data_IF_064446116622
#
_entry.id   IF_064446116622
#
_cell.length_a   1.000
_cell.length_b   1.000
_cell.length_c   1.000
_cell.angle_alpha   90.00
_cell.angle_beta   90.00
_cell.angle_gamma   90.00
#
_symmetry.space_group_name_H-M   'P 1'
#
loop_
_entity.id
_entity.type
_entity.pdbx_description
1 polymer ?
#
# COMPACT_ATOMS: atom_id res chain seq x y z
N UNK A 1 -14.69 -12.50 3.30
CA UNK A 1 -14.05 -12.54 2.31
C UNK A 1 -13.89 -11.25 1.34
N UNK A 2 -12.75 -10.94 1.19
CA UNK A 2 -12.68 -9.77 0.04
C UNK A 2 -13.15 -10.14 -0.98
N UNK A 3 -14.24 -10.20 -1.61
CA UNK A 3 -14.77 -10.44 -3.34
C UNK A 3 -13.57 -9.02 -4.10
N UNK A 4 -12.94 -9.31 -4.59
CA UNK A 4 -12.27 -8.62 -5.60
C UNK A 4 -13.02 -8.85 -6.45
N UNK A 5 -13.70 -7.50 -7.36
CA UNK A 5 -15.10 -7.24 -8.16
C UNK A 5 -13.94 -6.74 -9.60
N UNK A 6 -14.01 -7.20 -10.75
CA UNK A 6 -13.49 -6.17 -11.87
C UNK A 6 -14.33 -5.88 -12.59
N UNK A 7 -15.07 -4.84 -12.94
CA UNK A 7 -15.94 -4.05 -13.79
C UNK A 7 -15.11 -3.67 -15.07
N UNK A 8 -15.60 -3.69 -16.25
CA UNK A 8 -15.01 -3.01 -17.35
C UNK A 8 -16.29 -1.70 -16.90
N UNK A 9 -15.62 -0.29 -17.01
CA UNK A 9 -15.94 0.94 -16.37
C UNK A 9 -15.15 1.88 -17.40
N UNK A 10 -16.38 2.57 -18.44
CA UNK A 10 -15.54 4.33 -18.51
C UNK A 10 -15.68 5.07 -17.68
N UNK A 11 -14.49 5.70 -17.91
CA UNK A 11 -14.38 7.09 -16.60
C UNK A 11 -15.58 8.66 -17.32
N UNK A 12 -16.95 8.73 -16.98
CA UNK A 12 -17.87 9.42 -17.86
C UNK A 12 -17.62 10.78 -17.72
N UNK A 13 -17.04 11.10 -15.88
CA UNK A 13 -16.70 12.32 -15.18
C UNK A 13 -15.55 12.27 -14.47
N UNK A 14 -14.81 13.78 -14.27
CA UNK A 14 -14.43 13.83 -12.65
C UNK A 14 -14.87 15.07 -11.98
N UNK A 15 -14.67 15.61 -11.43
CA UNK A 15 -14.80 16.40 -10.31
C UNK A 15 -13.70 16.66 -9.48
N UNK A 16 -12.85 18.11 -9.37
CA UNK A 16 -12.46 18.38 -8.22
C UNK A 16 -12.64 19.02 -6.77
N UNK A 17 -12.56 18.53 -5.57
CA UNK A 17 -13.00 19.02 -4.18
C UNK A 17 -11.64 19.67 -3.98
N UNK A 18 -12.39 20.42 -2.92
CA UNK A 18 -11.73 21.60 -2.31
C UNK A 18 -9.81 21.32 -1.67
N UNK A 19 -9.91 19.50 -1.90
CA UNK A 19 -8.89 18.78 -1.00
C UNK A 19 -7.65 18.23 -1.59
N UNK A 20 -7.47 18.97 -2.57
CA UNK A 20 -6.85 17.94 -3.77
C UNK A 20 -7.40 16.53 -4.27
N UNK A 21 -8.56 16.27 -3.65
CA UNK A 21 -9.26 15.17 -3.73
C UNK A 21 -10.25 15.36 -5.04
N UNK A 22 -10.33 13.95 -5.73
CA UNK A 22 -10.85 14.07 -6.99
C UNK A 22 -12.11 12.64 -6.81
N UNK A 23 -13.31 13.65 -7.31
CA UNK A 23 -14.55 12.60 -7.22
C UNK A 23 -14.20 12.25 -9.01
N UNK A 24 -14.56 10.49 -9.02
CA UNK A 24 -14.29 10.35 -10.17
C UNK A 24 -15.35 9.71 -10.68
N UNK A 25 -16.61 9.87 -11.46
CA UNK A 25 -17.22 8.87 -11.71
C UNK A 25 -17.48 7.52 -13.17
N UNK A 26 -17.34 6.45 -12.92
CA UNK A 26 -17.38 5.38 -13.70
C UNK A 26 -19.11 4.88 -13.74
N UNK A 27 -18.95 4.67 -15.53
CA UNK A 27 -20.13 4.15 -16.61
C UNK A 27 -19.66 2.94 -17.01
N UNK A 28 -20.50 2.02 -16.33
CA UNK A 28 -20.01 0.41 -16.40
C UNK A 28 -21.59 -0.26 -17.68
N UNK A 29 -20.68 -1.56 -18.22
CA UNK A 29 -21.90 -1.75 -18.95
C UNK A 29 -22.78 -2.85 -17.82
N UNK A 30 -23.62 -3.39 -18.31
CA UNK A 30 -24.75 -4.74 -17.64
C UNK A 30 -23.84 -5.52 -16.75
N UNK A 31 -24.22 -4.75 -14.89
CA UNK A 31 -23.46 -5.68 -14.03
C UNK A 31 -24.20 -7.14 -14.17
N UNK A 32 -23.13 -8.10 -13.75
CA UNK A 32 -23.00 -9.27 -13.89
C UNK A 32 -23.82 -9.58 -12.07
N UNK A 33 -24.71 -10.50 -11.45
CA UNK A 33 -25.00 -10.47 -9.96
C UNK A 33 -24.23 -10.34 -9.06
N UNK A 34 -22.90 -10.46 -9.51
CA UNK A 34 -21.58 -10.80 -8.58
C UNK A 34 -20.62 -9.70 -8.36
N UNK A 35 -20.98 -9.05 -9.39
CA UNK A 35 -20.56 -7.91 -9.72
C UNK A 35 -21.08 -6.45 -8.90
N UNK A 36 -22.41 -6.99 -9.30
CA UNK A 36 -23.47 -6.10 -8.25
C UNK A 36 -23.26 -6.15 -6.53
N UNK A 37 -23.17 -7.39 -6.25
CA UNK A 37 -22.89 -7.47 -4.80
C UNK A 37 -21.64 -7.36 -4.37
N UNK A 38 -20.73 -7.02 -5.02
CA UNK A 38 -19.46 -6.41 -4.99
C UNK A 38 -19.25 -4.84 -4.25
N UNK A 39 -20.05 -4.17 -5.78
CA UNK A 39 -20.09 -2.62 -5.67
C UNK A 39 -20.95 -2.59 -4.28
N UNK A 40 -22.26 -2.69 -3.82
CA UNK A 40 -22.74 -2.76 -2.87
C UNK A 40 -21.87 -3.14 -1.51
N UNK A 41 -21.48 -4.16 -1.77
CA UNK A 41 -20.32 -4.63 0.13
C UNK A 41 -19.16 -3.69 -0.02
N UNK A 42 -19.08 -3.02 -1.28
CA UNK A 42 -17.72 -1.94 -1.52
C UNK A 42 -18.33 -0.72 -0.63
N UNK A 43 -19.74 -0.15 -1.14
CA UNK A 43 -20.29 0.78 -0.91
C UNK A 43 -19.59 1.47 1.18
N UNK A 44 -19.41 2.61 0.71
CA UNK A 44 -18.71 3.18 1.99
C UNK A 44 -17.24 2.51 2.90
N UNK A 45 -16.77 1.95 2.23
CA UNK A 45 -15.47 1.39 2.29
C UNK A 45 -14.34 1.88 1.58
N UNK A 46 -13.28 2.25 2.41
CA UNK A 46 -12.10 2.18 1.89
C UNK A 46 -11.44 1.19 0.81
N UNK A 47 -11.14 1.61 -0.81
CA UNK A 47 -10.40 0.39 -1.44
C UNK A 47 -9.78 0.99 -2.27
N UNK A 48 -8.86 0.25 -3.40
CA UNK A 48 -7.83 0.56 -4.35
C UNK A 48 -9.10 0.94 -5.30
N UNK A 49 -8.62 1.51 -6.86
CA UNK A 49 -9.17 1.68 -8.25
C UNK A 49 -7.91 1.72 -8.76
N UNK A 50 -7.93 0.57 -10.10
CA UNK A 50 -7.29 -0.06 -10.66
C UNK A 50 -8.21 0.66 -12.17
N UNK A 51 -7.37 1.36 -13.15
CA UNK A 51 -7.94 1.73 -14.27
C UNK A 51 -6.78 1.55 -15.39
N UNK A 52 -7.42 0.78 -16.19
CA UNK A 52 -6.66 0.64 -17.61
C UNK A 52 -7.36 0.75 -18.92
N UNK A 53 -7.16 1.30 -19.92
CA UNK A 53 -7.63 1.84 -20.59
C UNK A 53 -7.92 0.08 -21.84
N UNK A 54 -7.12 -0.20 -21.65
CA UNK A 54 -6.73 -1.91 -22.14
C UNK A 54 -7.64 -2.91 -21.58
N UNK A 55 -8.00 -3.78 -22.32
CA UNK A 55 -8.73 -5.02 -21.65
C UNK A 55 -7.39 -5.68 -20.48
N UNK A 56 -7.29 -5.34 -19.32
CA UNK A 56 -6.48 -6.64 -18.65
C UNK A 56 -6.36 -8.16 -18.59
N UNK A 57 -4.81 -8.40 -19.52
CA UNK A 57 -4.48 -9.32 -19.66
C UNK A 57 -4.44 -10.71 -18.47
N UNK A 58 -4.81 -12.02 -18.57
CA UNK A 58 -4.76 -13.05 -17.75
C UNK A 58 -3.63 -12.50 -16.37
N UNK A 59 -2.24 -12.18 -17.03
CA UNK A 59 -1.68 -12.20 -15.67
C UNK A 59 -1.66 -10.54 -14.95
N UNK A 60 -2.34 -9.92 -15.61
CA UNK A 60 -2.25 -8.59 -14.52
C UNK A 60 -3.59 -8.78 -13.31
N UNK A 61 -4.37 -9.52 -14.10
CA UNK A 61 -5.24 -10.32 -13.77
C UNK A 61 -4.97 -10.88 -11.90
N UNK A 62 -3.86 -11.68 -12.14
CA UNK A 62 -3.32 -12.97 -11.09
C UNK A 62 -2.83 -11.84 -10.30
N UNK A 63 -1.94 -10.67 -10.51
CA UNK A 63 -1.17 -9.65 -9.81
C UNK A 63 -1.91 -8.83 -9.11
N UNK A 64 -3.16 -8.27 -9.72
CA UNK A 64 -4.70 -7.59 -8.82
C UNK A 64 -4.47 -8.47 -7.47
N UNK A 65 -5.03 -9.94 -8.13
CA UNK A 65 -5.47 -11.20 -6.98
C UNK A 65 -4.61 -11.03 -6.10
N UNK A 66 -3.45 -11.56 -6.19
CA UNK A 66 -2.58 -11.32 -5.49
C UNK A 66 -1.48 -10.08 -4.58
N UNK A 67 -1.90 -9.25 -4.79
CA UNK A 67 -1.93 -7.59 -4.22
C UNK A 67 -2.79 -7.99 -2.93
N UNK A 68 -2.38 -9.16 -2.38
CA UNK A 68 -3.03 -8.99 -0.60
C UNK A 68 -2.88 -7.71 -0.16
N UNK A 69 -3.96 -6.45 0.11
CA UNK A 69 -4.11 -5.76 0.41
C UNK A 69 -3.73 -5.58 2.07
N UNK A 70 -2.80 -5.19 2.19
CA UNK A 70 -2.11 -5.22 3.93
C UNK A 70 -2.77 -3.66 3.92
N UNK A 71 -3.43 -3.33 4.70
CA UNK A 71 -4.34 -1.47 4.63
C UNK A 71 -3.15 -0.95 5.59
N UNK A 72 -2.23 -1.82 6.28
CA UNK A 72 -1.11 -0.84 7.17
C UNK A 72 -0.13 -0.51 6.17
N UNK A 73 -0.43 -0.62 4.88
CA UNK A 73 1.03 0.27 3.73
C UNK A 73 0.22 1.71 3.30
N UNK A 74 -0.63 1.93 4.06
CA UNK A 74 -1.02 3.85 3.34
C UNK A 74 -0.30 4.42 4.65
N UNK A 75 -0.09 3.79 5.62
CA UNK A 75 1.17 4.20 6.56
C UNK A 75 3.03 4.23 6.19
N UNK A 76 3.65 5.20 6.92
CA UNK A 76 5.36 5.03 6.50
C UNK A 76 5.51 3.40 6.40
N UNK A 77 6.26 3.20 5.16
CA UNK A 77 6.48 2.02 5.42
C UNK A 77 7.39 1.20 7.02
N UNK A 78 7.65 -0.42 7.18
CA UNK A 78 8.16 -0.67 8.15
C UNK A 78 9.37 -0.22 8.15
N UNK A 79 10.20 0.11 7.54
CA UNK A 79 12.10 0.40 6.99
C UNK A 79 11.68 1.88 8.03
N UNK A 80 10.77 2.98 6.89
CA UNK A 80 10.55 4.32 7.43
C UNK A 80 9.89 4.89 8.57
N UNK A 81 9.32 3.47 9.40
CA UNK A 81 9.19 4.02 10.83
C UNK A 81 10.16 3.57 11.45
N UNK A 82 10.87 2.24 11.44
CA UNK A 82 11.78 1.98 11.79
C UNK A 82 13.35 3.00 11.90
N UNK A 83 13.35 3.69 11.08
CA UNK A 83 14.26 4.93 10.19
C UNK A 83 13.81 6.07 11.59
N UNK A 84 12.64 6.02 11.70
CA UNK A 84 12.14 7.34 12.40
C UNK A 84 12.31 7.16 13.79
N UNK A 85 12.23 6.08 14.56
CA UNK A 85 12.13 5.35 15.97
C UNK A 85 13.42 5.46 16.34
N UNK A 86 14.29 5.11 15.33
CA UNK A 86 15.74 5.07 15.37
C UNK A 86 16.74 6.65 15.64
N UNK A 87 16.14 7.51 14.68
CA UNK A 87 16.14 8.82 15.21
C UNK A 87 15.76 9.41 16.15
N UNK A 88 14.39 9.30 17.13
CA UNK A 88 14.18 9.42 18.18
C UNK A 88 15.02 9.39 19.49
N UNK A 89 15.57 7.85 19.11
CA UNK A 89 16.76 7.13 20.11
C UNK A 89 17.85 8.04 19.80
N UNK A 90 18.45 8.32 19.10
CA UNK A 90 19.40 9.16 18.73
C UNK A 90 19.06 10.38 19.33
N UNK A 91 18.20 10.65 19.14
CA UNK A 91 18.14 12.43 19.53
C UNK A 91 18.45 11.85 21.49
N UNK A 92 17.29 11.10 21.68
CA UNK A 92 17.74 10.76 23.11
C UNK A 92 19.26 10.70 23.74
N UNK A 93 19.92 9.84 23.20
CA UNK A 93 21.47 9.14 23.44
C UNK A 93 21.62 8.72 22.30
N UNK A 94 23.13 9.91 22.12
CA UNK A 94 23.50 9.42 20.38
C UNK A 94 24.43 8.51 20.62
N UNK A 95 25.26 7.71 22.02
CA UNK A 95 25.93 7.07 22.12
C UNK A 95 26.99 7.01 21.49
N UNK A 96 27.49 8.24 21.53
CA UNK A 96 28.50 9.44 20.78
C UNK A 96 28.78 9.27 19.51
N UNK A 97 27.74 9.30 18.68
CA UNK A 97 28.05 9.44 17.30
C UNK A 97 27.61 10.32 16.70
N UNK A 98 28.24 11.12 15.73
CA UNK A 98 28.70 12.53 15.65
C UNK A 98 27.62 12.87 14.62
N UNK A 99 26.67 11.97 14.28
CA UNK A 99 25.66 11.95 13.08
C UNK A 99 24.76 10.77 13.38
N UNK A 100 23.93 11.06 12.60
CA UNK A 100 22.75 10.04 12.66
C UNK A 100 22.83 9.16 11.77
N UNK A 101 23.06 9.49 10.40
CA UNK A 101 23.42 8.45 9.71
C UNK A 101 24.51 7.38 10.18
N UNK A 102 25.76 8.03 10.85
CA UNK A 102 26.70 6.77 11.18
C UNK A 102 25.66 5.86 12.18
N UNK A 103 24.93 6.47 13.42
CA UNK A 103 24.06 5.73 14.28
C UNK A 103 23.39 4.89 13.37
N UNK A 104 22.72 5.20 12.43
CA UNK A 104 21.60 3.85 12.01
C UNK A 104 22.47 3.27 11.23
N UNK A 105 23.59 3.34 10.43
CA UNK A 105 24.05 2.51 9.63
C UNK A 105 24.83 1.40 11.04
N UNK A 106 25.11 2.09 11.64
CA UNK A 106 25.74 1.10 13.08
C UNK A 106 24.76 -0.09 13.69
N UNK A 107 23.41 0.41 13.37
CA UNK A 107 22.44 -0.21 14.21
C UNK A 107 21.89 -0.86 13.42
N UNK A 108 21.67 -0.92 11.88
CA UNK A 108 21.40 -1.54 11.12
C UNK A 108 22.24 -2.49 10.95
N UNK A 109 23.16 -2.60 10.75
CA UNK A 109 24.31 -3.90 10.64
C UNK A 109 24.58 -5.00 11.81
N UNK A 110 24.03 -4.04 13.16
CA UNK A 110 23.65 -5.26 14.72
C UNK A 110 22.53 -5.67 14.53
N UNK A 111 21.76 -5.31 13.69
CA UNK A 111 20.38 -6.07 13.24
C UNK A 111 20.52 -7.26 12.44
N UNK A 112 21.21 -6.86 11.02
CA UNK A 112 21.84 -7.88 10.21
C UNK A 112 22.08 -8.79 10.84
N UNK A 113 23.32 -8.51 11.64
CA UNK A 113 24.53 -9.46 12.36
C UNK A 113 23.21 -10.60 13.19
N UNK A 114 22.82 -10.13 13.82
CA UNK A 114 22.13 -10.50 15.26
C UNK A 114 20.82 -11.60 13.82
N UNK A 115 20.18 -11.35 12.83
CA UNK A 115 19.89 -12.24 12.36
C UNK A 115 20.70 -13.48 11.58
N UNK A 116 21.34 -12.88 11.14
CA UNK A 116 22.71 -13.89 10.47
C UNK A 116 23.32 -14.63 10.81
N UNK A 117 23.46 -14.26 12.31
CA UNK A 117 23.80 -15.41 13.20
C UNK A 117 22.58 -16.49 13.67
N UNK A 118 21.05 -16.26 13.31
CA UNK A 118 20.51 -17.03 13.22
C UNK A 118 19.93 -17.87 12.21
N UNK A 119 20.83 -17.53 10.93
CA UNK A 119 20.55 -18.69 9.81
C UNK A 119 21.82 -19.21 9.38
N UNK A 120 22.81 -19.16 10.05
CA UNK A 120 23.85 -20.25 10.64
C UNK A 120 23.97 -20.52 11.40
N UNK A 121 23.07 -20.89 12.29
CA UNK A 121 22.80 -22.05 13.51
C UNK A 121 22.10 -23.35 12.99
#
# INVERSE_FOLDING_TARGET
>A
MSKLFIIPGQLATFQSLKDRTLKLIFETGEPTPDQMAGVMYSLQKAGFIAFNPDPFKEKEKAMLTDLKVDFDDVGKSKGQRLRAVLFRCWEQDNQGHESFQYYYDQYLEKIITHYKNKLDG
#
